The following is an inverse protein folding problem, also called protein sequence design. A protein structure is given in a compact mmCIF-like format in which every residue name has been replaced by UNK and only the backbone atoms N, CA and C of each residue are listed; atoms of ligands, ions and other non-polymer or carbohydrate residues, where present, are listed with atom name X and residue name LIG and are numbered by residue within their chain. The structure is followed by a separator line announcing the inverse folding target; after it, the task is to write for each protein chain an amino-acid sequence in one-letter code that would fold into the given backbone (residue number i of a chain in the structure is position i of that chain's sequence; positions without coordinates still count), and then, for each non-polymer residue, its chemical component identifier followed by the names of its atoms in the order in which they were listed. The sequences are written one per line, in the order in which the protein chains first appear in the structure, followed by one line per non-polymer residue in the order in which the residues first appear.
data_IF_466156921830
#
_entry.id   IF_466156921830
#
_cell.length_a   1.000
_cell.length_b   1.000
_cell.length_c   1.000
_cell.angle_alpha   90.00
_cell.angle_beta   90.00
_cell.angle_gamma   90.00
#
_symmetry.space_group_name_H-M   'P 1'
#
loop_
_entity.id
_entity.type
_entity.pdbx_description
1 polymer ?
#
# COMPACT_ATOMS: atom_id res chain seq x y z
N UNK A 1 3.78 -18.68 9.73
CA UNK A 1 5.00 -18.45 9.56
C UNK A 1 5.33 -16.67 9.44
N UNK A 2 5.63 -15.90 10.60
CA UNK A 2 5.58 -14.49 10.39
C UNK A 2 6.50 -14.05 8.90
N UNK A 3 5.77 -13.33 8.32
CA UNK A 3 6.37 -13.03 6.62
C UNK A 3 7.75 -12.11 6.75
N UNK A 4 8.22 -11.31 8.44
CA UNK A 4 9.80 -10.58 8.83
C UNK A 4 10.68 -11.98 8.69
N UNK A 5 10.20 -13.25 9.65
CA UNK A 5 11.06 -14.26 9.97
C UNK A 5 11.49 -14.83 8.47
N UNK A 6 10.88 -15.06 7.53
CA UNK A 6 11.51 -15.67 6.65
C UNK A 6 12.35 -15.35 5.48
N UNK A 7 12.63 -13.45 5.73
CA UNK A 7 13.58 -13.01 5.31
C UNK A 7 14.76 -12.93 6.48
N UNK A 8 14.77 -12.94 7.42
CA UNK A 8 15.74 -12.52 8.49
C UNK A 8 15.64 -11.45 8.91
N UNK A 9 14.81 -10.56 8.85
CA UNK A 9 14.59 -9.06 9.13
C UNK A 9 15.25 -8.54 9.92
N UNK A 10 15.74 -7.73 9.76
CA UNK A 10 16.89 -7.18 11.36
C UNK A 10 16.60 -5.48 11.69
N UNK A 11 15.10 -5.44 12.51
CA UNK A 11 14.81 -4.26 13.14
C UNK A 11 15.98 -2.84 13.00
N UNK A 12 17.03 -3.20 13.26
CA UNK A 12 17.93 -2.23 13.39
C UNK A 12 18.49 -1.90 12.49
N UNK A 13 18.89 -2.68 10.84
CA UNK A 13 19.93 -2.31 9.88
C UNK A 13 18.78 -2.47 8.65
N UNK A 14 17.46 -3.11 8.60
CA UNK A 14 16.89 -3.32 7.23
C UNK A 14 15.55 -2.39 7.33
N UNK A 15 15.21 -1.57 6.03
CA UNK A 15 13.86 -1.13 6.04
C UNK A 15 12.67 -1.66 5.39
N UNK A 16 11.57 -1.68 5.99
CA UNK A 16 10.21 -2.20 5.36
C UNK A 16 9.20 -0.94 4.50
N UNK A 17 9.20 -1.50 3.60
CA UNK A 17 8.26 -0.60 2.97
C UNK A 17 7.11 -1.60 2.31
N UNK A 18 5.90 -0.53 2.96
CA UNK A 18 4.55 -1.25 2.32
C UNK A 18 3.97 -0.31 1.35
N UNK A 19 3.45 -1.19 0.80
CA UNK A 19 2.49 -0.74 -0.64
C UNK A 19 0.84 -0.26 0.16
N UNK A 20 0.80 0.19 1.43
CA UNK A 20 -0.33 0.67 2.05
C UNK A 20 -1.31 -0.28 2.09
N UNK A 21 -2.78 -0.21 2.29
CA UNK A 21 -3.69 -0.87 2.78
C UNK A 21 -3.60 -1.46 4.04
N UNK A 22 -2.76 -0.82 5.37
CA UNK A 22 -2.54 -1.79 6.83
C UNK A 22 -3.63 -1.40 7.55
N UNK A 23 -4.95 -1.22 6.67
CA UNK A 23 -6.14 -1.15 7.99
C UNK A 23 -7.39 -1.68 7.15
N UNK A 24 -8.86 -2.26 8.09
CA UNK A 24 -9.65 -2.97 7.21
C UNK A 24 -9.37 -4.19 7.02
N UNK A 25 -10.99 -4.89 6.69
CA UNK A 25 -10.63 -6.02 6.49
C UNK A 25 -10.15 -7.55 7.73
N UNK A 26 -9.40 -7.09 8.19
CA UNK A 26 -8.32 -7.75 9.06
C UNK A 26 -8.36 -7.49 10.84
N UNK A 27 -8.04 -8.25 11.78
CA UNK A 27 -8.71 -7.79 12.98
C UNK A 27 -7.53 -7.01 13.90
N UNK A 28 -6.27 -6.66 13.16
CA UNK A 28 -5.37 -6.21 13.97
C UNK A 28 -4.68 -4.56 13.38
N UNK A 29 -6.28 -4.19 13.16
CA UNK A 29 -5.82 -2.41 12.33
C UNK A 29 -5.45 -1.74 12.86
N UNK A 30 -5.59 -1.63 14.08
CA UNK A 30 -4.74 -0.47 14.85
C UNK A 30 -3.24 -0.85 15.08
N UNK A 31 -3.01 -2.06 15.18
CA UNK A 31 -1.71 -2.65 15.26
C UNK A 31 -0.62 -2.40 13.97
N UNK A 32 -1.47 -2.90 13.14
CA UNK A 32 -0.97 -2.13 11.79
C UNK A 32 -0.87 -1.05 11.35
N UNK A 33 -1.53 -0.17 11.59
CA UNK A 33 -1.54 1.29 11.31
C UNK A 33 -0.54 2.07 12.45
N UNK A 34 -0.58 1.32 13.31
CA UNK A 34 0.58 1.60 14.58
C UNK A 34 2.30 1.66 13.64
N UNK A 35 2.10 0.71 12.88
CA UNK A 35 3.72 0.61 12.24
C UNK A 35 4.53 1.89 11.32
N UNK A 36 3.24 2.97 11.23
CA UNK A 36 3.59 3.89 10.31
C UNK A 36 4.90 4.69 11.36
N UNK A 37 4.71 4.42 13.07
CA UNK A 37 5.44 5.24 13.65
C UNK A 37 6.68 4.60 13.89
N UNK A 38 6.89 3.04 13.94
CA UNK A 38 8.33 2.95 13.69
C UNK A 38 9.17 3.24 12.43
N UNK A 39 10.23 3.31 13.41
CA UNK A 39 11.61 4.04 12.34
C UNK A 39 12.22 3.34 11.04
N UNK A 40 11.87 1.95 11.11
CA UNK A 40 12.36 0.89 10.33
C UNK A 40 11.59 0.36 9.29
N UNK A 41 10.51 1.22 9.43
CA UNK A 41 9.16 1.06 8.51
C UNK A 41 8.31 2.45 7.98
N UNK A 42 8.05 2.15 6.54
CA UNK A 42 7.54 3.31 5.37
C UNK A 42 6.40 2.59 4.86
N UNK A 43 5.46 3.44 4.67
CA UNK A 43 4.41 2.94 3.49
C UNK A 43 4.33 4.06 2.59
N UNK A 44 3.54 3.24 1.63
CA UNK A 44 2.76 4.68 1.08
C UNK A 44 1.62 4.78 1.36
N UNK A 45 0.70 5.43 1.20
CA UNK A 45 -0.86 5.45 1.51
C UNK A 45 -1.90 4.74 0.71
N UNK A 46 -2.85 3.62 1.11
CA UNK A 46 -3.70 2.90 0.47
C UNK A 46 -4.54 4.25 0.11
N UNK A 47 -5.77 3.23 -0.37
CA UNK A 47 -7.55 4.02 -1.13
C UNK A 47 -8.25 3.33 0.58
N UNK A 48 -7.97 2.40 1.24
CA UNK A 48 -8.27 2.27 2.64
C UNK A 48 -7.93 3.10 3.73
N UNK A 49 -6.68 3.31 3.84
CA UNK A 49 -6.51 4.90 4.19
C UNK A 49 -6.95 6.32 3.97
N UNK A 50 -7.13 6.39 3.38
CA UNK A 50 -7.70 7.65 2.63
C UNK A 50 -9.64 7.39 2.90
N UNK A 51 -10.10 6.42 2.29
CA UNK A 51 -11.41 6.14 2.68
C UNK A 51 -11.84 6.68 4.15
N UNK A 52 -10.71 5.93 5.12
CA UNK A 52 -10.48 6.10 6.58
C UNK A 52 -10.63 8.05 6.96
N UNK A 53 -9.69 8.54 5.93
CA UNK A 53 -9.41 9.90 6.49
C UNK A 53 -10.31 10.96 5.43
N UNK A 54 -10.97 10.37 4.87
CA UNK A 54 -12.25 11.15 4.23
C UNK A 54 -13.81 10.88 5.33
N UNK A 55 -13.31 9.86 5.55
CA UNK A 55 -14.77 10.17 6.47
C UNK A 55 -14.70 10.32 7.48
N UNK A 56 -13.74 10.46 8.44
CA UNK A 56 -12.99 11.27 9.48
C UNK A 56 -13.16 12.78 9.87
N UNK A 57 -12.17 13.09 8.27
CA UNK A 57 -11.74 14.56 9.07
C UNK A 57 -12.08 15.03 8.06
N UNK A 58 -12.53 14.94 6.85
CA UNK A 58 -12.97 15.91 5.53
C UNK A 58 -13.87 15.35 5.02
N UNK A 59 -15.56 15.54 6.04
CA UNK A 59 -16.95 15.12 6.16
C UNK A 59 -16.71 13.90 4.55
N UNK A 60 -16.23 13.17 4.39
CA UNK A 60 -16.41 12.19 3.05
C UNK A 60 -17.27 11.23 3.25
N UNK A 61 -17.73 10.26 2.61
CA UNK A 61 -18.67 9.20 2.57
C UNK A 61 -18.46 8.16 3.83
N UNK A 62 -18.96 7.99 4.98
CA UNK A 62 -18.62 6.90 5.53
C UNK A 62 -19.26 5.60 5.41
N UNK A 63 -20.14 5.73 4.28
CA UNK A 63 -20.86 4.46 4.05
C UNK A 63 -19.71 3.94 3.06
N UNK A 64 -18.82 4.31 2.47
CA UNK A 64 -18.15 4.03 1.31
C UNK A 64 -17.28 3.30 2.16
N UNK A 65 -16.28 3.97 2.91
CA UNK A 65 -15.20 3.14 3.90
C UNK A 65 -15.91 2.12 4.80
N UNK A 66 -16.82 1.90 5.40
CA UNK A 66 -18.24 0.80 5.92
C UNK A 66 -18.20 -0.31 5.12
N UNK A 67 -18.68 -0.20 4.09
CA UNK A 67 -19.15 -0.70 2.38
C UNK A 67 -17.25 -2.17 2.77
N UNK A 68 -16.35 -0.86 2.82
CA UNK A 68 -15.04 -1.55 2.09
C UNK A 68 -14.20 -2.25 3.66
N UNK A 69 -14.76 -2.01 4.38
CA UNK A 69 -14.65 -2.86 5.53
C UNK A 69 -14.03 -2.37 7.14
N UNK A 70 -14.47 -0.73 6.85
CA UNK A 70 -13.87 0.39 8.34
C UNK A 70 -14.60 0.43 9.64
N UNK A 71 -15.73 -1.10 9.28
CA UNK A 71 -16.73 -1.51 10.71
C UNK A 71 -15.86 -1.48 12.02
N UNK A 72 -14.80 -2.12 12.16
CA UNK A 72 -13.65 -2.43 12.81
C UNK A 72 -13.53 -0.92 13.84
N UNK A 73 -14.00 0.47 13.49
CA UNK A 73 -13.70 1.05 13.72
C UNK A 73 -14.64 1.68 14.86
N UNK A 74 -16.20 0.95 14.61
CA UNK A 74 -16.76 1.43 15.90
C UNK A 74 -16.75 0.03 17.00
N UNK A 75 -15.87 -0.34 16.81
CA UNK A 75 -15.72 -1.12 18.19
C UNK A 75 -14.68 -1.04 19.02
N UNK A 76 -14.05 -0.09 18.60
CA UNK A 76 -12.42 0.45 19.68
C UNK A 76 -13.43 0.94 20.85
N UNK A 77 -12.44 0.50 22.02
CA UNK A 77 -12.43 1.57 23.64
C UNK A 77 -12.14 2.82 22.89
N UNK A 78 -12.46 4.11 24.08
CA UNK A 78 -12.12 4.76 23.96
C UNK A 78 -10.56 5.45 23.80
N UNK A 79 -9.46 4.48 24.01
CA UNK A 79 -8.52 5.10 24.21
C UNK A 79 -7.75 4.42 22.74
N UNK A 80 -8.42 3.06 21.72
CA UNK A 80 -7.99 2.70 20.70
C UNK A 80 -8.51 4.08 19.64
N UNK A 81 -9.98 4.33 20.05
CA UNK A 81 -10.57 5.17 19.48
C UNK A 81 -9.38 6.41 19.29
N UNK A 82 -8.93 6.84 20.13
CA UNK A 82 -7.75 8.19 19.81
C UNK A 82 -6.80 8.10 19.49
N UNK A 83 -6.14 6.47 19.53
CA UNK A 83 -5.04 6.48 19.09
C UNK A 83 -5.17 6.18 17.39
N UNK A 84 -6.30 5.52 17.35
CA UNK A 84 -6.63 4.97 15.42
C UNK A 84 -7.18 6.29 15.24
N UNK A 85 -7.31 7.58 15.14
CA UNK A 85 -7.72 8.98 14.96
C UNK A 85 -6.65 9.47 14.82
N UNK A 86 -5.40 9.21 15.87
CA UNK A 86 -3.86 9.77 15.78
C UNK A 86 -3.14 9.52 14.60
N UNK A 87 -3.26 8.20 14.66
CA UNK A 87 -2.79 7.66 13.56
C UNK A 87 -2.96 7.83 12.12
N UNK A 88 -4.09 7.89 12.29
CA UNK A 88 -4.99 8.52 10.65
C UNK A 88 -4.43 9.56 10.02
N UNK A 89 -4.80 10.27 11.38
CA UNK A 89 -3.60 11.47 10.86
C UNK A 89 -2.33 11.59 10.42
N UNK A 90 -1.71 10.67 11.38
CA UNK A 90 -0.35 10.63 10.36
C UNK A 90 -0.14 9.71 9.14
N UNK A 91 -0.95 8.94 9.22
CA UNK A 91 -1.26 8.62 7.81
C UNK A 91 -1.78 9.06 6.59
N UNK A 92 -2.40 10.38 7.01
CA UNK A 92 -2.57 11.59 5.55
C UNK A 92 -1.41 12.57 5.33
N UNK A 93 -0.18 12.05 6.11
CA UNK A 93 1.14 12.79 5.58
C UNK A 93 2.01 11.74 4.99
N UNK A 94 1.58 9.99 4.42
CA UNK A 94 2.04 9.15 3.63
C UNK A 94 2.06 10.00 2.43
N UNK A 95 3.16 9.34 1.49
CA UNK A 95 3.53 9.94 0.67
C UNK A 95 2.52 8.70 -0.24
N UNK A 96 2.10 9.37 -1.43
CA UNK A 96 1.31 8.40 -2.64
C UNK A 96 2.67 7.61 -3.27
N UNK A 97 3.50 7.69 -3.51
CA UNK A 97 4.73 6.68 -4.49
C UNK A 97 5.52 7.33 -3.38
N UNK A 98 6.34 5.99 -3.33
CA UNK A 98 8.36 5.98 -2.80
C UNK A 98 8.77 6.14 -3.80
N UNK A 99 9.85 6.49 -4.18
CA UNK A 99 11.51 6.01 -4.76
C UNK A 99 12.85 5.44 -3.74
N UNK A 100 12.94 4.07 -4.14
CA UNK A 100 14.27 3.42 -3.84
C UNK A 100 15.09 3.41 -4.71
N UNK A 101 15.80 4.14 -4.51
CA UNK A 101 17.52 3.59 -4.94
C UNK A 101 18.33 2.85 -4.87
N UNK A 102 18.78 1.54 -4.92
CA UNK A 102 19.39 0.64 -4.52
C UNK A 102 20.86 0.63 -4.99
N UNK A 103 21.34 1.71 -5.79
CA UNK A 103 22.81 1.98 -6.06
C UNK A 103 22.28 1.71 -7.60
N UNK A 104 21.88 0.69 -8.49
CA UNK A 104 21.82 0.08 -9.47
C UNK A 104 20.40 0.17 -10.17
N UNK A 105 19.77 0.43 -9.21
CA UNK A 105 18.33 0.01 -9.36
C UNK A 105 17.29 1.62 -9.26
N UNK A 106 16.57 1.93 -9.79
CA UNK A 106 15.94 2.67 -9.37
C UNK A 106 13.81 1.32 -9.19
N UNK A 107 13.52 1.67 -8.03
CA UNK A 107 12.29 0.60 -7.68
C UNK A 107 11.09 2.32 -7.25
N UNK A 108 10.03 2.07 -7.89
CA UNK A 108 8.66 3.00 -7.67
C UNK A 108 8.10 2.04 -6.78
N UNK A 109 7.27 2.54 -5.38
CA UNK A 109 6.73 1.44 -5.20
C UNK A 109 5.40 3.00 -4.96
N UNK A 110 3.74 2.11 -5.43
CA UNK A 110 2.56 2.84 -5.02
C UNK A 110 1.82 1.82 -4.66
N UNK A 111 0.59 2.45 -4.22
CA UNK A 111 -0.81 1.58 -3.95
C UNK A 111 -1.08 1.06 -5.15
N UNK A 112 -2.09 1.13 -5.73
CA UNK A 112 -2.41 0.66 -7.40
C UNK A 112 -1.71 0.54 -8.31
N UNK A 113 -1.30 1.93 -9.16
CA UNK A 113 -0.62 1.88 -10.17
C UNK A 113 0.08 3.45 -10.50
N UNK A 114 1.08 3.71 -11.08
CA UNK A 114 1.59 4.74 -11.58
C UNK A 114 0.76 5.36 -12.54
N UNK A 115 -0.23 6.01 -12.89
CA UNK A 115 -0.97 6.56 -14.30
C UNK A 115 -0.14 7.46 -15.33
N UNK A 116 0.81 7.18 -15.94
CA UNK A 116 2.00 7.09 -16.63
C UNK A 116 2.57 6.35 -17.55
N UNK A 117 3.16 6.87 -18.63
CA UNK A 117 3.82 5.58 -19.08
C UNK A 117 5.53 6.05 -18.59
N UNK A 118 5.70 6.98 -18.70
CA UNK A 118 7.19 7.71 -18.27
C UNK A 118 7.11 7.90 -16.97
N UNK A 119 7.95 7.48 -15.78
CA UNK A 119 8.11 7.49 -14.63
C UNK A 119 9.04 9.37 -14.34
N UNK A 120 8.60 10.14 -13.54
CA UNK A 120 9.41 11.35 -13.36
C UNK A 120 8.98 11.48 -11.46
N UNK A 121 10.13 11.55 -10.71
CA UNK A 121 10.65 11.98 -9.89
C UNK A 121 9.89 13.31 -9.13
N UNK A 122 8.68 13.20 -8.61
CA UNK A 122 7.55 14.38 -8.55
C UNK A 122 6.95 14.82 -9.62
N UNK A 123 6.50 14.28 -10.50
CA UNK A 123 5.64 14.54 -11.59
C UNK A 123 4.31 14.30 -11.07
N UNK A 124 3.47 15.52 -10.97
CA UNK A 124 1.76 15.65 -10.70
C UNK A 124 1.56 14.33 -11.76
N UNK A 125 0.97 13.25 -11.16
CA UNK A 125 -0.02 12.26 -11.41
C UNK A 125 -1.29 12.06 -10.75
N UNK A 126 -2.71 11.49 -11.81
CA UNK A 126 -3.71 11.76 -10.79
C UNK A 126 -3.67 10.51 -9.44
N UNK A 127 -4.18 11.64 -8.46
CA UNK A 127 -4.02 10.72 -7.13
C UNK A 127 -5.01 9.43 -7.14
N UNK A 128 -5.93 9.75 -7.71
CA UNK A 128 -7.01 8.52 -7.52
C UNK A 128 -6.43 7.61 -7.95
N UNK A 129 -6.06 7.39 -9.38
CA UNK A 129 -5.79 6.34 -9.73
C UNK A 129 -4.16 5.81 -9.50
N UNK A 130 -3.12 6.42 -8.51
CA UNK A 130 -2.45 5.84 -7.53
C UNK A 130 -2.87 4.95 -6.66
N UNK A 131 -4.09 4.99 -6.26
CA UNK A 131 -4.22 4.16 -4.79
C UNK A 131 -5.84 3.37 -5.90
N UNK A 132 -6.39 4.09 -6.60
CA UNK A 132 -7.43 3.05 -7.14
C UNK A 132 -7.88 2.37 -8.63
N UNK A 133 -6.48 2.70 -9.72
CA UNK A 133 -6.36 1.98 -10.53
C UNK A 133 -6.21 0.82 -10.76
N UNK A 134 -7.31 0.00 -11.64
CA UNK A 134 -6.96 -1.51 -11.94
C UNK A 134 -7.27 -1.76 -13.03
N UNK A 135 -6.91 -0.82 -14.20
CA UNK A 135 -7.18 -0.90 -15.28
C UNK A 135 -5.60 -1.78 -16.04
N UNK A 136 -4.36 -1.04 -15.79
CA UNK A 136 -3.42 -1.73 -16.37
C UNK A 136 -2.88 -2.86 -15.88
N UNK A 137 -3.35 -3.28 -14.34
CA UNK A 137 -3.15 -4.70 -14.07
C UNK A 137 -4.29 -6.26 -15.12
N UNK A 138 -5.72 -5.61 -15.60
CA UNK A 138 -6.17 -6.00 -16.25
C UNK A 138 -5.78 -6.40 -17.79
N UNK A 139 -5.27 -4.93 -18.08
CA UNK A 139 -5.32 -4.59 -19.60
C UNK A 139 -3.95 -5.98 -19.69
N UNK A 140 -3.08 -5.82 -18.93
CA UNK A 140 -1.72 -6.63 -18.71
C UNK A 140 -2.03 -8.24 -19.01
N UNK A 141 -3.58 -8.09 -18.54
CA UNK A 141 -3.85 -10.33 -18.59
C UNK A 141 -4.40 -9.92 -20.52
N UNK A 142 -4.70 -9.15 -20.43
CA UNK A 142 -4.49 -9.28 -21.99
C UNK A 142 -3.72 -8.54 -23.28
N UNK A 143 -2.46 -8.82 -22.91
CA UNK A 143 -1.60 -8.46 -22.98
C UNK A 143 -1.05 -6.87 -23.91
N UNK A 144 -2.33 -6.20 -23.39
CA UNK A 144 -1.91 -4.78 -23.53
C UNK A 144 -1.26 -3.60 -22.48
N UNK A 145 -0.36 -2.94 -23.02
CA UNK A 145 0.27 -2.12 -21.95
C UNK A 145 1.63 -1.99 -22.75
N UNK A 146 2.87 -1.97 -21.53
CA UNK A 146 3.88 -2.16 -21.53
C UNK A 146 4.97 -1.80 -20.33
N UNK A 147 6.10 -1.94 -20.53
CA UNK A 147 7.11 -1.10 -19.48
C UNK A 147 6.79 0.12 -19.09
N UNK A 148 6.75 0.61 -17.79
CA UNK A 148 7.01 2.36 -17.26
C UNK A 148 8.17 2.59 -17.80
N UNK A 149 8.67 3.37 -18.52
CA UNK A 149 10.00 3.80 -18.52
C UNK A 149 10.11 4.71 -17.17
N UNK A 150 11.92 4.74 -17.59
CA UNK A 150 12.82 5.99 -16.27
C UNK A 150 12.69 5.09 -14.75
N UNK A 151 12.49 3.79 -14.59
CA UNK A 151 12.59 3.06 -13.38
C UNK A 151 12.67 1.51 -13.48
N UNK A 152 13.34 0.96 -13.18
CA UNK A 152 13.79 -0.08 -13.00
C UNK A 152 12.32 -1.41 -13.12
N UNK A 153 11.81 -0.88 -12.02
CA UNK A 153 10.82 -1.78 -11.25
C UNK A 153 9.85 -0.72 -10.54
N UNK A 154 8.49 -0.99 -11.11
CA UNK A 154 7.19 -0.54 -9.94
C UNK A 154 6.49 -2.01 -8.84
N UNK A 155 6.21 -1.57 -7.51
CA UNK A 155 5.70 -2.25 -7.16
C UNK A 155 4.23 -2.06 -6.68
N UNK A 156 3.45 -2.95 -6.98
CA UNK A 156 1.93 -2.49 -6.39
C UNK A 156 1.45 -3.33 -5.69
N UNK A 157 0.37 -2.95 -4.87
CA UNK A 157 -0.66 -3.55 -4.24
C UNK A 157 -2.10 -4.02 -5.18
N UNK A 158 -2.76 -3.40 -3.62
CA UNK A 158 -4.46 -3.29 -4.27
C UNK A 158 -5.17 -4.26 -4.82
N UNK A 159 -5.05 -4.75 -5.96
CA UNK A 159 -5.47 -5.91 -6.79
C UNK A 159 -5.20 -7.66 -6.04
N UNK A 160 -5.88 -7.61 -5.44
CA UNK A 160 -5.46 -9.42 -4.84
C UNK A 160 -5.67 -10.30 -5.90
N UNK A 161 -4.04 -11.34 -6.16
CA UNK A 161 -4.40 -12.27 -6.56
C UNK A 161 -3.60 -13.48 -5.64
N UNK A 162 -3.81 -15.28 -5.64
CA UNK A 162 -3.32 -15.88 -5.37
C UNK A 162 -1.72 -15.95 -4.92
N UNK A 163 -0.88 -15.45 -5.97
CA UNK A 163 0.07 -15.39 -6.24
C UNK A 163 0.41 -13.73 -6.64
N UNK A 164 2.02 -13.40 -6.70
CA UNK A 164 2.54 -12.49 -7.43
C UNK A 164 2.32 -12.51 -8.63
N UNK A 165 2.17 -11.49 -9.50
CA UNK A 165 2.25 -11.19 -10.61
C UNK A 165 2.73 -10.42 -11.16
N UNK A 166 3.86 -10.32 -12.31
CA UNK A 166 5.05 -10.06 -13.00
C UNK A 166 4.22 -9.54 -14.28
N UNK A 167 4.34 -8.67 -14.55
CA UNK A 167 4.24 -7.95 -16.10
C UNK A 167 4.86 -6.39 -16.80
N UNK A 168 5.77 -7.01 -17.61
CA UNK A 168 6.90 -5.74 -17.93
C UNK A 168 7.61 -5.81 -16.54
N UNK A 169 7.90 -4.49 -16.22
CA UNK A 169 8.67 -3.94 -14.96
C UNK A 169 7.53 -3.41 -13.89
N UNK A 170 6.53 -4.34 -14.14
CA UNK A 170 5.67 -3.81 -12.65
C UNK A 170 5.45 -5.24 -12.39
N UNK A 171 5.43 -5.29 -10.85
CA UNK A 171 5.37 -6.52 -9.78
C UNK A 171 4.40 -6.36 -9.54
N UNK A 172 3.40 -7.39 -8.94
CA UNK A 172 1.98 -6.93 -8.21
C UNK A 172 2.17 -8.07 -6.87
N UNK A 173 2.65 -7.71 -5.50
CA UNK A 173 2.32 -8.61 -5.07
C UNK A 173 1.35 -8.36 -3.68
N UNK A 174 0.37 -7.91 -3.91
CA UNK A 174 -0.73 -8.01 -3.20
C UNK A 174 -1.47 -9.57 -3.36
N UNK A 175 -0.77 -10.04 -2.24
CA UNK A 175 -1.15 -12.05 -2.28
C UNK A 175 -2.41 -12.18 -1.81
N UNK A 176 -3.55 -11.17 -1.29
CA UNK A 176 -4.54 -11.22 -0.62
C UNK A 176 -4.39 -12.10 0.76
N UNK A 177 -3.59 -11.52 1.79
CA UNK A 177 -3.29 -11.87 2.90
C UNK A 177 -4.24 -12.53 4.02
N UNK A 178 -5.13 -11.43 3.78
CA UNK A 178 -6.37 -11.22 4.62
C UNK A 178 -7.60 -12.56 4.52
N UNK A 179 -6.98 -13.10 2.67
CA UNK A 179 -8.42 -14.30 2.27
C UNK A 179 -7.92 -15.07 2.78
N UNK A 180 -6.33 -15.37 3.24
CA UNK A 180 -6.06 -16.65 3.50
C UNK A 180 -5.05 -17.20 2.48
N UNK A 181 -4.47 -15.99 1.60
CA UNK A 181 -3.33 -16.83 0.60
C UNK A 181 -2.28 -16.59 1.16
N UNK A 182 -2.06 -15.86 2.05
CA UNK A 182 -0.42 -15.70 2.72
C UNK A 182 -0.01 -13.73 2.56
N UNK A 183 0.73 -13.47 3.34
CA UNK A 183 1.38 -12.62 2.95
C UNK A 183 2.98 -12.77 2.14
N UNK A 184 3.30 -11.57 1.22
CA UNK A 184 3.94 -11.51 0.41
C UNK A 184 4.84 -10.59 0.96
N UNK A 185 6.57 -10.57 1.00
CA UNK A 185 7.61 -9.84 1.02
C UNK A 185 8.44 -9.99 -0.18
N UNK A 186 8.61 -9.02 -0.74
CA UNK A 186 10.04 -8.86 -1.40
C UNK A 186 11.40 -8.49 -1.07
N UNK A 187 12.18 -8.99 -1.59
CA UNK A 187 13.54 -8.32 -1.00
C UNK A 187 14.38 -7.48 -2.07
N UNK A 188 14.30 -6.22 -2.23
CA UNK A 188 14.85 -5.65 -3.45
C UNK A 188 16.34 -5.42 -3.05
N UNK A 189 17.53 -5.34 -3.77
CA UNK A 189 19.00 -5.16 -3.49
C UNK A 189 19.16 -4.12 -4.45
#
# INVERSE_FOLDING_TARGET
MDGLQRVDFDYKNDLLISVGDLIDRGDRNVECLDLITQPWFRAVRGNHEQMAIDALFHNGNSDLWFHNGGHWFLYLDYEQEILAKALLAKAEQLPLIIEVNTGHKKIVIAHADYPDDEYEFGKEVDWFDVIWNRGRIYNAGDDIGGAITEADLFIFGHTPAPITKQNWNQLYIDTGAVFGHGLHVEQIK
#
